data_IF_169342143800
#
_entry.id   IF_169342143800
#
_cell.length_a   1.000
_cell.length_b   1.000
_cell.length_c   1.000
_cell.angle_alpha   90.00
_cell.angle_beta   90.00
_cell.angle_gamma   90.00
#
_symmetry.space_group_name_H-M   'P 1'
#
loop_
_entity.id
_entity.type
_entity.pdbx_description
1 polymer ?
#
# COMPACT_ATOMS: atom_id res chain seq x y z
N UNK A 1 13.17 0.08 -3.44
CA UNK A 1 13.51 -0.37 -4.95
C UNK A 1 14.33 -0.90 -5.89
N UNK A 2 14.90 -1.21 -7.04
CA UNK A 2 15.55 -1.85 -8.00
C UNK A 2 16.66 -1.83 -7.65
N UNK A 3 17.30 -0.35 -7.68
CA UNK A 3 18.75 -0.34 -7.14
C UNK A 3 19.42 -0.39 -5.69
N UNK A 4 18.69 -0.19 -4.83
CA UNK A 4 18.75 -0.83 -3.15
C UNK A 4 18.48 -2.01 -3.28
N UNK A 5 18.22 -3.04 -3.91
CA UNK A 5 18.22 -4.12 -3.94
C UNK A 5 19.06 -5.31 -4.39
N UNK A 6 20.13 -4.14 -5.69
CA UNK A 6 21.23 -4.68 -6.27
C UNK A 6 22.21 -4.19 -5.11
N UNK A 7 22.14 -3.06 -4.84
CA UNK A 7 23.11 -2.65 -3.71
C UNK A 7 23.42 -3.32 -2.45
N UNK A 8 22.36 -4.15 -1.92
CA UNK A 8 22.06 -4.89 -0.68
C UNK A 8 22.36 -6.19 -1.14
N UNK A 9 22.42 -6.79 -2.31
CA UNK A 9 22.49 -8.13 -2.96
C UNK A 9 24.17 -8.37 -3.12
N UNK A 10 24.51 -9.65 -3.42
CA UNK A 10 26.24 -9.74 -4.05
C UNK A 10 25.79 -10.27 -5.66
N UNK A 11 26.58 -11.04 -5.75
CA UNK A 11 27.22 -11.29 -7.40
C UNK A 11 26.36 -12.29 -8.18
N UNK A 12 25.29 -12.80 -7.00
CA UNK A 12 24.24 -14.01 -7.50
C UNK A 12 22.91 -13.22 -7.40
N UNK A 13 22.54 -12.05 -7.58
CA UNK A 13 21.39 -11.34 -6.79
C UNK A 13 21.08 -11.10 -8.27
N UNK A 14 19.75 -11.53 -8.77
CA UNK A 14 18.73 -11.10 -9.66
C UNK A 14 17.86 -10.24 -9.37
N UNK A 15 17.73 -9.04 -9.71
CA UNK A 15 15.93 -8.55 -9.58
C UNK A 15 15.19 -9.21 -10.77
N UNK A 16 14.46 -10.37 -10.82
CA UNK A 16 13.41 -10.47 -11.65
C UNK A 16 12.43 -10.13 -12.52
N UNK A 17 11.97 -9.19 -11.24
CA UNK A 17 10.40 -8.57 -11.14
C UNK A 17 10.58 -7.38 -10.29
N UNK A 18 9.37 -6.41 -10.51
CA UNK A 18 9.19 -5.25 -9.78
C UNK A 18 8.08 -4.68 -10.00
N UNK A 19 7.10 -4.00 -9.08
CA UNK A 19 5.98 -3.33 -9.38
C UNK A 19 5.35 -2.50 -8.48
N UNK A 20 4.83 -1.09 -8.98
CA UNK A 20 4.18 -0.15 -8.00
C UNK A 20 2.79 -0.23 -8.27
N UNK A 21 1.96 -0.44 -7.53
CA UNK A 21 0.65 -1.46 -7.42
C UNK A 21 0.64 -2.28 -8.58
N UNK A 22 0.35 -1.17 -9.94
CA UNK A 22 -0.51 -1.83 -10.85
C UNK A 22 1.19 -1.34 -12.56
N UNK A 23 2.33 -1.04 -12.33
CA UNK A 23 3.15 -0.20 -12.94
C UNK A 23 4.37 -1.79 -12.87
N UNK A 24 4.49 -2.41 -13.47
CA UNK A 24 5.13 -3.73 -13.52
C UNK A 24 6.46 -3.18 -14.10
N UNK A 25 8.04 -4.00 -13.74
CA UNK A 25 8.98 -3.73 -14.58
C UNK A 25 9.49 -5.37 -14.68
N UNK A 26 9.66 -5.62 -15.67
CA UNK A 26 9.99 -6.79 -15.96
C UNK A 26 11.53 -6.68 -16.82
N UNK A 27 12.57 -6.58 -15.82
CA UNK A 27 13.49 -6.27 -15.64
C UNK A 27 15.04 -7.16 -17.16
N UNK A 28 13.94 -8.07 -17.55
CA UNK A 28 14.49 -8.64 -18.49
C UNK A 28 14.41 -8.35 -19.47
N UNK A 29 13.13 -7.04 -20.16
CA UNK A 29 12.67 -6.47 -20.96
C UNK A 29 13.32 -5.02 -21.15
N UNK A 30 13.96 -4.21 -20.00
CA UNK A 30 14.06 -3.03 -19.42
C UNK A 30 13.92 -2.73 -18.04
N UNK A 31 14.82 -1.34 -17.85
CA UNK A 31 14.49 -1.20 -16.20
C UNK A 31 13.17 -0.14 -16.24
N UNK A 32 12.13 -0.33 -16.71
CA UNK A 32 11.40 0.41 -16.98
C UNK A 32 10.08 -0.17 -16.85
N UNK A 33 8.71 1.01 -16.68
CA UNK A 33 7.92 0.52 -16.73
C UNK A 33 7.42 -0.02 -18.09
N UNK A 34 6.83 -0.76 -18.31
CA UNK A 34 6.27 -1.52 -19.89
C UNK A 34 4.70 -2.10 -20.01
N UNK A 35 4.14 -1.62 -20.08
CA UNK A 35 2.92 -1.72 -20.47
C UNK A 35 2.60 -2.84 -21.22
N UNK A 36 3.41 -2.79 -22.56
CA UNK A 36 3.23 -3.68 -23.57
C UNK A 36 4.36 -5.04 -23.42
N UNK A 37 5.01 -5.05 -22.94
CA UNK A 37 5.77 -6.22 -21.98
C UNK A 37 4.93 -6.75 -20.90
N UNK A 38 4.20 -6.23 -20.09
CA UNK A 38 3.45 -6.76 -19.30
C UNK A 38 2.26 -7.10 -19.77
N UNK A 39 1.63 -6.75 -21.15
CA UNK A 39 0.27 -7.10 -21.69
C UNK A 39 1.05 -9.20 -22.63
N UNK A 40 2.01 -8.85 -22.92
CA UNK A 40 2.45 -9.97 -23.64
C UNK A 40 2.83 -11.11 -22.50
N UNK A 41 3.29 -10.78 -21.95
CA UNK A 41 3.60 -11.77 -20.30
C UNK A 41 2.24 -12.37 -19.63
N UNK A 42 0.93 -11.44 -19.79
CA UNK A 42 0.36 -12.12 -18.72
C UNK A 42 -0.49 -12.67 -20.32
N UNK A 43 -0.81 -12.19 -21.50
CA UNK A 43 -1.83 -12.84 -22.32
C UNK A 43 -0.69 -14.33 -22.80
N UNK A 44 0.25 -14.62 -22.48
CA UNK A 44 0.96 -16.15 -22.45
C UNK A 44 0.95 -16.31 -21.62
N UNK A 45 0.93 -16.19 -20.25
CA UNK A 45 0.45 -16.83 -18.85
C UNK A 45 -0.79 -17.31 -19.37
N UNK A 46 -2.22 -16.76 -19.46
CA UNK A 46 -3.44 -16.86 -19.24
C UNK A 46 -3.52 -17.94 -20.06
N UNK A 47 -2.80 -17.64 -21.46
CA UNK A 47 -2.95 -18.84 -22.38
C UNK A 47 -2.43 -20.50 -22.53
N UNK A 48 -1.56 -20.28 -21.36
CA UNK A 48 -1.00 -21.46 -20.70
C UNK A 48 -2.44 -22.24 -19.72
N UNK A 49 -2.48 -22.06 -18.09
CA UNK A 49 -3.25 -22.74 -17.53
C UNK A 49 -4.74 -22.07 -17.11
N UNK A 50 -4.70 -21.09 -17.94
CA UNK A 50 -5.78 -20.29 -18.05
C UNK A 50 -5.85 -19.26 -16.75
N UNK A 51 -6.58 -18.10 -17.26
CA UNK A 51 -6.87 -16.95 -15.92
C UNK A 51 -7.38 -17.72 -14.27
N UNK A 52 -8.10 -18.53 -15.02
CA UNK A 52 -9.34 -18.86 -13.46
C UNK A 52 -8.52 -19.92 -12.56
N UNK A 53 -7.61 -20.83 -13.18
CA UNK A 53 -6.46 -20.90 -12.31
C UNK A 53 -5.37 -20.09 -11.52
N UNK A 54 -4.89 -19.42 -12.55
CA UNK A 54 -4.19 -18.34 -12.17
C UNK A 54 -4.57 -17.24 -11.04
N UNK A 55 -5.49 -17.50 -10.50
CA UNK A 55 -6.42 -16.57 -9.67
C UNK A 55 -6.95 -17.59 -8.41
N UNK A 56 -6.91 -18.94 -8.60
CA UNK A 56 -7.43 -19.82 -7.87
C UNK A 56 -6.51 -19.78 -6.40
N UNK A 57 -5.26 -19.78 -6.43
CA UNK A 57 -4.23 -19.15 -5.36
C UNK A 57 -4.23 -17.77 -4.57
N UNK A 58 -4.99 -17.08 -5.44
CA UNK A 58 -4.83 -15.35 -4.65
C UNK A 58 -6.33 -15.30 -3.76
N UNK A 59 -5.39 -15.20 -2.71
CA UNK A 59 -6.48 -14.80 -1.52
C UNK A 59 -7.03 -13.84 -1.79
N UNK A 60 -8.00 -12.74 -1.84
CA UNK A 60 -8.49 -11.80 -2.33
C UNK A 60 -9.75 -11.27 -1.01
N UNK A 61 -8.73 -10.48 -0.28
CA UNK A 61 -9.50 -9.56 0.86
C UNK A 61 -10.12 -8.50 0.71
N UNK A 62 -10.89 -7.91 1.26
CA UNK A 62 -11.57 -7.04 1.23
C UNK A 62 -11.04 -5.55 1.37
N UNK A 63 -10.76 -4.88 0.62
CA UNK A 63 -9.71 -3.88 0.18
C UNK A 63 -11.13 -2.26 0.27
N UNK A 64 -10.18 -1.25 0.81
CA UNK A 64 -11.44 0.00 0.68
C UNK A 64 -9.64 1.29 0.52
N UNK A 65 -10.20 2.12 -0.03
CA UNK A 65 -9.94 3.51 -0.23
C UNK A 65 -10.61 4.43 0.35
N UNK A 66 -10.12 5.39 1.24
CA UNK A 66 -11.25 6.41 1.55
C UNK A 66 -10.25 7.72 1.67
N UNK A 67 -10.92 8.60 1.35
CA UNK A 67 -10.16 10.05 1.74
C UNK A 67 -10.77 10.73 3.08
N UNK A 68 -9.75 11.50 3.76
CA UNK A 68 -10.61 12.39 4.73
C UNK A 68 -9.98 14.07 4.15
N UNK A 69 -10.85 14.96 4.48
CA UNK A 69 -10.35 16.16 4.31
C UNK A 69 -9.44 16.70 4.99
N UNK A 70 -8.52 17.04 4.56
CA UNK A 70 -7.62 18.02 5.16
C UNK A 70 -6.84 18.83 4.21
N UNK A 71 -7.07 20.26 5.14
CA UNK A 71 -6.07 21.36 4.63
C UNK A 71 -5.07 21.13 4.47
N UNK A 72 -4.25 21.89 3.24
CA UNK A 72 -2.46 21.51 3.09
C UNK A 72 -1.96 22.67 4.69
N UNK A 73 -2.06 23.18 4.91
CA UNK A 73 -1.98 23.74 6.17
C UNK A 73 -1.74 22.97 7.09
N UNK A 74 -2.75 22.40 7.72
CA UNK A 74 -3.24 20.97 8.55
C UNK A 74 -2.37 20.02 8.15
N UNK A 75 -2.15 19.17 7.08
CA UNK A 75 -1.91 18.30 7.18
C UNK A 75 -0.51 17.71 7.84
N UNK A 76 0.69 18.65 8.17
CA UNK A 76 1.70 18.08 8.61
C UNK A 76 1.56 17.85 10.41
N UNK A 77 0.95 18.79 11.10
CA UNK A 77 0.29 18.39 12.22
C UNK A 77 -0.61 17.38 12.54
N UNK A 78 -1.84 17.14 11.28
CA UNK A 78 -3.08 16.30 11.29
C UNK A 78 -1.28 14.42 11.53
N UNK A 79 -0.84 14.18 10.46
CA UNK A 79 -0.22 13.43 10.23
C UNK A 79 0.99 12.97 11.30
N UNK A 80 1.36 14.06 12.15
CA UNK A 80 2.33 13.68 13.38
C UNK A 80 1.32 13.57 14.26
N UNK A 81 0.34 13.86 14.62
CA UNK A 81 -0.99 13.14 15.46
C UNK A 81 -2.13 11.87 15.14
N UNK A 82 -1.56 11.39 13.73
CA UNK A 82 -1.93 10.26 13.47
C UNK A 82 -0.77 9.64 14.03
N UNK A 83 0.38 9.97 13.56
CA UNK A 83 1.26 8.78 14.35
C UNK A 83 1.48 8.54 15.30
N UNK A 84 1.05 9.43 16.22
CA UNK A 84 0.93 8.81 17.96
C UNK A 84 -0.31 8.16 18.17
N UNK A 85 -1.45 8.75 17.59
CA UNK A 85 -2.91 8.16 17.58
C UNK A 85 -3.26 6.77 17.28
N UNK A 86 -2.71 6.22 16.02
CA UNK A 86 -2.74 5.07 15.61
C UNK A 86 -2.29 3.85 15.83
N UNK A 87 -0.89 3.82 16.55
CA UNK A 87 -0.50 2.60 17.41
C UNK A 87 -1.09 2.79 18.97
N UNK A 88 -1.82 3.88 19.31
CA UNK A 88 -2.75 3.70 20.87
C UNK A 88 -3.97 3.18 20.85
N UNK A 89 -4.26 3.56 19.36
CA UNK A 89 -5.39 2.79 19.01
C UNK A 89 -5.36 1.31 18.74
N UNK A 90 -3.89 1.04 18.24
CA UNK A 90 -3.78 -0.70 17.89
C UNK A 90 -2.48 -0.85 18.64
N UNK A 91 -2.59 -1.32 19.95
CA UNK A 91 -1.07 -1.40 20.67
C UNK A 91 -0.32 -2.44 20.17
N UNK A 92 -1.32 -3.76 19.44
CA UNK A 92 -0.82 -4.54 19.27
C UNK A 92 -0.59 -5.03 17.74
N UNK A 93 -0.46 -3.71 16.85
CA UNK A 93 -0.13 -3.84 15.52
C UNK A 93 1.41 -3.41 15.51
N UNK A 94 2.01 -4.10 14.43
CA UNK A 94 3.63 -3.48 13.94
C UNK A 94 3.36 -2.13 13.09
N UNK A 95 4.13 -0.93 13.62
CA UNK A 95 3.82 0.05 13.07
C UNK A 95 5.29 0.63 11.49
N UNK A 96 5.05 0.84 10.66
CA UNK A 96 6.01 1.41 9.91
C UNK A 96 5.61 2.65 9.39
N UNK A 97 6.89 3.86 9.45
CA UNK A 97 6.61 5.23 9.28
C UNK A 97 6.94 5.91 7.98
N UNK A 98 7.67 5.10 7.09
CA UNK A 98 8.30 5.44 6.06
C UNK A 98 7.43 6.18 4.64
N UNK A 99 6.73 5.63 4.82
CA UNK A 99 5.91 6.23 3.70
C UNK A 99 4.17 6.70 4.18
N UNK A 100 4.41 7.32 5.14
CA UNK A 100 3.20 7.49 5.94
C UNK A 100 2.86 6.41 7.23
N UNK A 101 1.92 6.43 8.16
CA UNK A 101 1.83 5.67 9.10
C UNK A 101 0.56 4.01 8.75
N UNK A 102 1.26 3.44 8.37
CA UNK A 102 1.12 2.06 8.42
C UNK A 102 1.08 0.92 9.28
N UNK A 103 0.01 0.31 9.92
CA UNK A 103 0.11 -1.19 10.74
C UNK A 103 -0.16 -1.71 10.10
N UNK A 104 0.48 -3.01 10.54
CA UNK A 104 -0.27 -4.77 10.56
C UNK A 104 -0.79 -5.09 11.78
N UNK A 105 -1.67 -5.95 11.18
CA UNK A 105 -2.74 -6.43 12.78
C UNK A 105 -2.06 -8.05 12.61
N UNK A 106 -1.91 -8.96 13.64
CA UNK A 106 -1.69 -10.34 13.64
C UNK A 106 -2.27 -10.97 12.86
N UNK A 107 -3.49 -10.95 12.35
CA UNK A 107 -4.51 -11.60 11.16
C UNK A 107 -3.90 -11.12 9.93
N UNK A 108 -3.12 -10.70 9.65
CA UNK A 108 -2.37 -10.12 8.43
C UNK A 108 -2.99 -8.56 7.93
N UNK A 109 -3.99 -8.12 8.34
CA UNK A 109 -5.14 -7.41 7.73
C UNK A 109 -4.24 -6.16 8.32
N UNK A 110 -4.22 -4.92 7.39
CA UNK A 110 -3.25 -3.76 7.94
C UNK A 110 -4.19 -2.17 7.06
N UNK A 111 -3.46 -1.06 7.30
CA UNK A 111 -3.90 0.08 7.05
C UNK A 111 -3.06 0.97 6.62
N UNK A 112 -2.54 2.14 5.70
CA UNK A 112 -2.23 2.86 5.18
C UNK A 112 -2.92 4.36 5.43
N UNK A 113 -2.11 5.10 6.34
CA UNK A 113 -2.52 6.13 6.40
C UNK A 113 -1.61 7.42 5.46
N UNK A 114 -1.75 7.98 4.42
CA UNK A 114 -0.61 8.73 4.13
C UNK A 114 -1.21 10.26 3.51
N UNK A 115 -0.65 11.23 3.79
CA UNK A 115 -1.13 12.98 2.83
C UNK A 115 -0.94 12.50 1.63
N UNK A 116 -1.86 13.62 0.91
CA UNK A 116 -2.13 13.69 -0.24
C UNK A 116 -0.97 14.43 -0.87
N UNK A 117 0.10 14.81 -1.72
CA UNK A 117 0.90 15.67 -2.14
C UNK A 117 -0.05 16.13 -2.68
N UNK A 118 -0.88 16.52 -3.51
CA UNK A 118 -1.69 16.77 -5.09
C UNK A 118 -3.03 17.42 -4.13
N UNK A 119 -3.75 16.77 -2.92
CA UNK A 119 -4.96 17.33 -2.95
C UNK A 119 -4.96 17.58 -1.60
N UNK A 120 -5.53 18.38 -1.45
CA UNK A 120 -6.72 18.75 0.22
C UNK A 120 -7.21 17.47 1.33
N UNK A 121 -6.34 16.18 1.25
CA UNK A 121 -6.99 14.87 1.44
C UNK A 121 -5.80 14.26 2.49
N UNK A 122 -5.86 13.83 3.36
CA UNK A 122 -5.07 12.21 4.07
C UNK A 122 -6.05 11.19 3.23
N UNK A 123 -5.25 9.89 2.90
CA UNK A 123 -5.75 9.40 2.39
C UNK A 123 -5.45 7.68 3.60
N UNK A 124 -6.56 6.99 3.67
CA UNK A 124 -6.90 5.51 4.38
C UNK A 124 -6.20 4.59 3.37
N UNK A 125 -5.62 3.32 3.42
CA UNK A 125 -6.21 2.44 3.28
C UNK A 125 -6.40 1.18 3.61
N UNK A 126 -7.25 0.35 3.47
CA UNK A 126 -7.21 -0.75 4.27
C UNK A 126 -7.81 -2.07 4.16
N UNK A 127 -7.10 -2.80 4.24
CA UNK A 127 -7.34 -4.86 3.69
C UNK A 127 -7.68 -5.65 5.48
N UNK A 128 -8.83 -6.19 5.07
CA UNK A 128 -9.33 -6.79 6.47
C UNK A 128 -10.49 -7.29 6.04
N UNK A 129 -10.56 -8.93 6.78
CA UNK A 129 -11.87 -9.24 6.41
C UNK A 129 -13.07 -8.39 7.17
N UNK A 130 -12.78 -7.51 8.06
CA UNK A 130 -13.79 -6.45 8.43
C UNK A 130 -13.28 -5.36 8.29
N UNK A 131 -13.49 -5.03 6.80
CA UNK A 131 -12.76 -3.87 6.34
C UNK A 131 -13.67 -2.56 6.47
N UNK A 132 -14.50 -3.08 6.70
CA UNK A 132 -15.68 -1.84 7.31
C UNK A 132 -15.62 -1.03 8.52
N UNK A 133 -15.51 -1.77 9.36
CA UNK A 133 -15.06 -1.66 10.74
C UNK A 133 -13.49 -1.26 10.92
N UNK A 134 -12.48 -1.37 10.32
CA UNK A 134 -11.09 -1.08 10.58
C UNK A 134 -11.08 0.18 9.49
N UNK A 135 -11.59 0.56 8.44
CA UNK A 135 -11.67 1.88 8.02
C UNK A 135 -12.22 2.89 8.52
N UNK A 136 -13.44 2.80 9.44
CA UNK A 136 -14.61 3.76 10.47
C UNK A 136 -13.53 3.53 11.63
N UNK A 137 -12.55 2.47 11.96
CA UNK A 137 -11.99 3.22 13.55
C UNK A 137 -10.52 4.15 12.42
N UNK A 138 -10.07 3.54 11.90
CA UNK A 138 -8.89 4.35 11.38
C UNK A 138 -9.79 5.81 10.65
N UNK A 139 -10.54 6.16 10.02
CA UNK A 139 -10.79 7.11 9.82
C UNK A 139 -11.11 8.98 10.63
N UNK A 140 -12.00 7.47 11.65
CA UNK A 140 -11.91 8.25 13.12
C UNK A 140 -10.79 9.00 13.65
N UNK A 141 -9.89 7.82 14.40
CA UNK A 141 -8.45 8.73 14.31
C UNK A 141 -8.05 9.58 13.59
N UNK A 142 -8.51 9.27 11.90
CA UNK A 142 -7.89 10.67 11.39
C UNK A 142 -8.44 11.90 11.35
N UNK A 143 -9.56 11.75 11.20
CA UNK A 143 -10.69 12.79 11.24
C UNK A 143 -10.29 13.64 12.76
N UNK A 144 -9.96 13.31 13.74
CA UNK A 144 -9.92 13.70 14.54
C UNK A 144 -8.41 14.62 15.16
N UNK A 145 -7.41 13.74 14.52
CA UNK A 145 -6.31 14.66 14.02
C UNK A 145 -6.37 15.45 13.16
N UNK A 146 -6.97 15.69 12.15
CA UNK A 146 -7.43 16.59 11.00
C UNK A 146 -7.91 17.91 11.88
N UNK A 147 -9.36 17.72 13.01
CA UNK A 147 -9.78 18.57 13.56
C UNK A 147 -8.88 19.48 14.89
N UNK A 148 -7.78 18.88 15.66
CA UNK A 148 -6.96 18.98 16.23
C UNK A 148 -5.87 19.29 15.95
N UNK A 149 -5.80 19.96 14.43
CA UNK A 149 -4.50 20.34 13.37
C UNK A 149 -4.75 21.70 13.40
#
# INVERSE_FOLDING_TARGET
GIAAARDAGDEDTEVVFAAEPWKHVHTAFGGWIDGVASAAVLARLVAGPGLAVLRDPVTERPYRKVSVECPDDAKGRAMALVEQRLPAEFPEASVDTEYGVRLELRDGSWTLVRPSGTEPYVRVYAESEDVAGLVDAVTTVVRDAVADA
#
